data_IF_423264390487
#
_entry.id   IF_423264390487
#
_cell.length_a   1.000
_cell.length_b   1.000
_cell.length_c   1.000
_cell.angle_alpha   90.00
_cell.angle_beta   90.00
_cell.angle_gamma   90.00
#
_symmetry.space_group_name_H-M   'P 1'
#
loop_
_entity.id
_entity.type
_entity.pdbx_description
1 polymer ?
#
# COMPACT_ATOMS: atom_id res chain seq x y z
N UNK A 1 -32.56 21.81 51.57
CA UNK A 1 -33.07 20.60 52.03
C UNK A 1 -32.41 19.58 51.54
N UNK A 2 -31.64 19.05 52.05
CA UNK A 2 -31.09 17.50 51.11
C UNK A 2 -31.50 16.72 50.83
N UNK A 3 -31.22 15.84 49.48
CA UNK A 3 -31.67 14.81 49.62
C UNK A 3 -31.00 14.04 48.68
N UNK A 4 -29.68 12.94 48.94
CA UNK A 4 -29.09 12.03 48.72
C UNK A 4 -30.23 10.65 47.74
N UNK A 5 -28.97 10.19 47.05
CA UNK A 5 -29.72 8.86 46.86
C UNK A 5 -28.76 8.41 45.30
N UNK A 6 -27.54 7.24 45.73
CA UNK A 6 -27.17 6.16 46.46
C UNK A 6 -27.15 5.16 45.19
N UNK A 7 -26.06 5.01 45.08
CA UNK A 7 -25.45 4.26 44.25
C UNK A 7 -25.11 2.45 44.68
N UNK A 8 -25.71 1.93 43.94
CA UNK A 8 -26.01 0.40 43.92
C UNK A 8 -24.60 -0.41 43.02
N UNK A 9 -24.22 -0.92 44.29
CA UNK A 9 -23.18 -2.07 43.24
C UNK A 9 -23.30 -3.01 43.54
N UNK A 10 -23.48 -3.68 42.28
CA UNK A 10 -24.00 -5.08 42.16
C UNK A 10 -22.21 -5.90 42.15
N UNK A 11 -21.98 -6.76 43.28
CA UNK A 11 -21.17 -7.64 43.16
C UNK A 11 -21.61 -8.98 43.26
N UNK A 12 -21.61 -9.50 42.08
CA UNK A 12 -21.85 -11.02 41.39
C UNK A 12 -20.47 -11.90 41.80
N UNK A 13 -20.55 -13.08 43.02
CA UNK A 13 -19.05 -13.26 43.69
C UNK A 13 -19.72 -14.85 42.57
N UNK A 14 -18.93 -15.60 42.52
CA UNK A 14 -19.28 -16.76 41.06
C UNK A 14 -18.14 -17.71 40.98
N UNK A 15 -17.56 -18.36 41.42
CA UNK A 15 -16.77 -19.83 42.12
C UNK A 15 -15.50 -20.03 40.95
N UNK A 16 -14.74 -20.22 41.91
CA UNK A 16 -13.65 -21.24 40.91
C UNK A 16 -13.94 -22.21 40.74
N UNK A 17 -13.88 -22.98 39.23
CA UNK A 17 -13.62 -24.09 38.97
C UNK A 17 -12.39 -24.50 38.58
N UNK A 18 -10.87 -24.99 39.61
CA UNK A 18 -9.94 -25.74 38.55
C UNK A 18 -10.04 -26.29 37.42
N UNK A 19 -9.45 -26.02 36.32
CA UNK A 19 -9.61 -27.20 34.96
C UNK A 19 -8.26 -26.86 34.88
N UNK A 20 -7.25 -27.69 34.78
CA UNK A 20 -5.90 -27.62 33.85
C UNK A 20 -6.31 -28.53 32.53
N UNK A 21 -6.17 -27.00 31.50
CA UNK A 21 -5.98 -27.04 30.65
C UNK A 21 -5.07 -26.33 29.79
N UNK A 22 -4.46 -27.25 29.11
CA UNK A 22 -3.35 -27.06 28.68
C UNK A 22 -3.28 -25.76 27.38
N UNK A 23 -2.89 -24.18 27.83
CA UNK A 23 -2.17 -23.19 26.99
C UNK A 23 -1.56 -23.74 25.54
N UNK A 24 -2.34 -24.24 24.35
CA UNK A 24 -2.15 -23.98 23.54
C UNK A 24 -1.81 -22.52 23.26
N UNK A 25 -0.66 -22.13 22.54
CA UNK A 25 -0.49 -20.33 21.96
C UNK A 25 -1.37 -20.15 21.08
N UNK A 26 -2.33 -19.35 21.38
CA UNK A 26 -3.39 -18.50 19.92
C UNK A 26 -2.15 -18.53 18.67
N UNK A 27 -2.39 -19.22 17.66
CA UNK A 27 -2.58 -19.30 16.29
C UNK A 27 -2.21 -17.51 16.11
N UNK A 28 -1.16 -16.65 16.24
CA UNK A 28 -1.33 -15.77 15.09
C UNK A 28 -1.83 -16.45 13.66
N UNK A 29 -3.34 -15.92 13.22
CA UNK A 29 -3.46 -16.02 12.06
C UNK A 29 -3.07 -15.34 11.04
N UNK A 30 -1.78 -15.04 10.48
CA UNK A 30 -1.48 -14.77 9.50
C UNK A 30 -2.46 -14.64 8.37
N UNK A 31 -2.95 -13.22 8.39
CA UNK A 31 -3.74 -13.70 6.70
C UNK A 31 -3.26 -13.89 5.83
N UNK A 32 -3.59 -14.71 5.04
CA UNK A 32 -3.06 -15.42 3.68
C UNK A 32 -2.78 -13.94 2.69
N UNK A 33 -1.54 -14.03 2.29
CA UNK A 33 -1.06 -13.00 1.48
C UNK A 33 -1.92 -13.43 0.38
N UNK A 34 -1.86 -12.35 -0.58
CA UNK A 34 -2.76 -12.43 -1.98
C UNK A 34 -1.88 -13.31 -2.56
N UNK A 35 -1.95 -14.37 -3.10
CA UNK A 35 -1.15 -15.26 -4.08
C UNK A 35 -0.72 -13.75 -5.65
N UNK A 36 -0.15 -13.08 -5.70
CA UNK A 36 0.42 -12.76 -6.62
C UNK A 36 0.82 -13.44 -7.10
N UNK A 37 1.41 -14.86 -7.06
CA UNK A 37 2.82 -14.79 -8.11
C UNK A 37 2.40 -15.87 -9.18
N UNK A 38 1.13 -16.24 -9.98
CA UNK A 38 0.48 -15.87 -11.57
C UNK A 38 0.67 -15.14 -11.72
N UNK A 39 0.29 -13.87 -12.02
CA UNK A 39 0.38 -12.32 -12.25
C UNK A 39 2.05 -11.67 -12.47
N UNK A 40 2.84 -12.04 -11.68
CA UNK A 40 3.62 -11.52 -11.67
C UNK A 40 4.82 -12.05 -13.16
N UNK A 41 4.19 -13.11 -13.66
CA UNK A 41 5.16 -13.84 -14.84
C UNK A 41 5.31 -12.73 -16.25
N UNK A 42 4.49 -11.23 -16.36
CA UNK A 42 5.28 -10.87 -17.32
C UNK A 42 5.86 -9.88 -17.41
N UNK A 43 6.56 -9.24 -16.66
CA UNK A 43 7.60 -8.34 -16.45
C UNK A 43 8.93 -8.40 -16.80
N UNK A 44 9.55 -9.78 -16.44
CA UNK A 44 10.79 -9.40 -16.59
C UNK A 44 10.81 -10.00 -17.95
N UNK A 45 11.41 -8.36 -18.81
CA UNK A 45 12.23 -8.83 -20.00
C UNK A 45 13.72 -8.79 -19.04
N UNK A 46 13.85 -10.25 -19.94
CA UNK A 46 15.42 -10.52 -19.49
C UNK A 46 16.04 -9.99 -19.61
N UNK A 47 17.11 -9.83 -18.03
CA UNK A 47 18.18 -8.97 -18.08
C UNK A 47 18.81 -9.37 -19.36
N UNK A 48 19.85 -8.49 -20.16
CA UNK A 48 20.99 -9.22 -20.66
C UNK A 48 21.83 -10.05 -19.86
N UNK A 49 22.40 -10.75 -20.80
CA UNK A 49 23.62 -12.27 -19.90
C UNK A 49 24.83 -11.43 -19.39
N UNK A 50 24.87 -9.88 -19.94
CA UNK A 50 26.14 -9.70 -19.65
C UNK A 50 26.18 -8.46 -18.94
N UNK A 51 25.74 -8.19 -17.45
CA UNK A 51 25.54 -6.92 -16.73
C UNK A 51 26.63 -7.31 -15.89
N UNK A 52 27.29 -5.97 -16.13
CA UNK A 52 28.25 -5.58 -15.27
C UNK A 52 27.77 -5.15 -13.33
N UNK A 53 28.68 -5.36 -12.49
CA UNK A 53 28.19 -4.92 -11.66
C UNK A 53 26.62 -3.78 -11.18
N UNK A 54 26.24 -4.64 -10.90
CA UNK A 54 24.03 -3.29 -11.11
C UNK A 54 24.76 -2.39 -9.83
N UNK A 55 24.60 -1.02 -10.82
CA UNK A 55 25.13 -0.10 -9.51
C UNK A 55 23.68 0.64 -8.85
N UNK A 56 24.01 0.15 -7.47
CA UNK A 56 23.34 0.30 -6.28
C UNK A 56 22.94 2.12 -6.10
N UNK A 57 22.08 2.48 -5.84
CA UNK A 57 21.70 3.85 -5.62
C UNK A 57 20.88 3.79 -4.18
N UNK A 58 21.39 4.68 -3.27
CA UNK A 58 20.40 4.77 -2.08
C UNK A 58 19.31 5.84 -2.06
N UNK A 59 18.37 5.36 -1.51
CA UNK A 59 17.41 6.26 -1.39
C UNK A 59 17.10 6.78 -0.16
N UNK A 60 17.82 8.04 0.47
CA UNK A 60 17.27 8.29 1.97
C UNK A 60 16.22 8.55 2.09
N UNK A 61 15.43 8.37 3.11
CA UNK A 61 14.25 8.72 4.11
C UNK A 61 14.68 10.04 4.88
N UNK A 62 14.09 11.55 4.07
CA UNK A 62 14.59 12.14 4.44
C UNK A 62 13.69 12.76 5.71
N UNK A 63 12.39 11.55 6.16
CA UNK A 63 10.77 12.02 6.71
C UNK A 63 10.34 11.08 7.12
N UNK A 64 9.89 10.79 8.18
CA UNK A 64 8.97 9.68 9.11
C UNK A 64 7.28 10.16 8.64
N UNK A 65 7.27 11.66 8.15
CA UNK A 65 5.98 12.64 7.75
C UNK A 65 6.19 12.57 6.37
N UNK A 66 5.45 13.60 5.95
CA UNK A 66 5.14 13.97 4.85
C UNK A 66 6.61 14.57 4.15
N UNK A 67 7.13 14.46 2.84
CA UNK A 67 8.05 15.06 2.69
C UNK A 67 7.70 15.11 0.83
N UNK A 68 8.37 16.60 0.68
CA UNK A 68 8.28 17.41 -0.84
C UNK A 68 9.43 17.57 -1.26
N UNK A 69 10.58 17.73 -2.26
CA UNK A 69 11.58 18.16 -2.25
C UNK A 69 11.23 19.58 -3.11
N UNK A 70 10.37 19.63 -4.01
CA UNK A 70 9.94 20.94 -4.70
C UNK A 70 8.09 21.15 -4.75
N UNK A 71 7.35 21.99 -3.89
CA UNK A 71 6.22 21.76 -3.56
C UNK A 71 5.63 22.64 -5.04
N UNK A 72 4.79 22.14 -5.38
CA UNK A 72 4.02 22.91 -7.12
C UNK A 72 3.44 24.09 -6.66
N UNK A 73 3.62 24.16 -7.91
CA UNK A 73 2.35 25.86 -7.53
C UNK A 73 0.72 26.26 -7.20
N UNK A 74 0.44 24.98 -7.77
CA UNK A 74 -1.18 24.56 -7.03
C UNK A 74 -1.15 23.04 -7.28
N UNK A 75 -2.04 22.10 -6.34
CA UNK A 75 -2.20 21.34 -6.92
C UNK A 75 -3.20 20.40 -7.43
N UNK A 76 -3.24 19.23 -7.90
CA UNK A 76 -4.28 18.97 -9.02
C UNK A 76 -6.00 18.69 -8.18
N UNK A 77 -6.91 19.21 -9.28
CA UNK A 77 -8.52 19.07 -8.99
C UNK A 77 -8.46 17.30 -8.56
N UNK A 78 -9.74 17.34 -6.91
CA UNK A 78 -9.66 16.39 -6.78
C UNK A 78 -10.75 15.55 -7.64
N UNK A 79 -10.64 14.15 -8.45
CA UNK A 79 -11.58 13.48 -9.18
C UNK A 79 -12.50 13.31 -8.77
N UNK A 80 -13.81 13.44 -9.35
CA UNK A 80 -15.49 13.51 -8.59
C UNK A 80 -15.35 11.94 -8.70
N UNK A 81 -15.47 10.93 -7.95
CA UNK A 81 -15.97 9.65 -7.56
C UNK A 81 -17.45 9.56 -7.38
N UNK A 82 -18.07 9.25 -8.47
CA UNK A 82 -19.66 8.83 -8.27
C UNK A 82 -19.66 7.39 -8.24
N UNK A 83 -20.41 7.23 -7.27
CA UNK A 83 -20.45 5.36 -6.81
C UNK A 83 -22.02 5.30 -7.34
N UNK A 84 -21.49 4.34 -8.49
CA UNK A 84 -22.39 3.59 -9.14
C UNK A 84 -22.97 2.13 -8.48
N UNK A 85 -22.03 1.45 -8.00
CA UNK A 85 -22.19 -0.04 -7.45
C UNK A 85 -22.09 -0.40 -5.89
N UNK A 86 -22.55 -1.23 -5.30
CA UNK A 86 -21.71 -1.21 -3.80
C UNK A 86 -22.37 -2.25 -3.40
N UNK A 87 -21.83 -3.94 -3.28
CA UNK A 87 -21.82 -5.05 -3.44
C UNK A 87 -21.43 -5.90 -2.35
N UNK A 88 -21.76 -7.10 -1.30
CA UNK A 88 -21.19 -8.07 -0.75
C UNK A 88 -20.01 -8.84 -1.33
N UNK A 89 -19.03 -8.93 -0.98
CA UNK A 89 -18.03 -9.80 -1.62
C UNK A 89 -17.55 -11.13 -0.84
N UNK A 90 -17.33 -12.12 -0.99
CA UNK A 90 -16.14 -13.14 -0.46
C UNK A 90 -15.18 -13.06 -0.28
N UNK A 91 -13.90 -13.21 0.01
CA UNK A 91 -12.18 -12.94 0.25
C UNK A 91 -11.82 -14.12 -0.96
N UNK A 92 -12.09 -15.19 -0.75
CA UNK A 92 -12.22 -15.87 -1.71
C UNK A 92 -12.64 -16.10 -3.23
N UNK A 93 -13.32 -15.12 -3.23
CA UNK A 93 -13.79 -15.14 -4.92
C UNK A 93 -12.91 -13.96 -5.74
N UNK A 94 -11.77 -13.57 -5.21
CA UNK A 94 -10.92 -12.53 -6.23
C UNK A 94 -10.68 -12.54 -7.52
N UNK A 95 -10.43 -13.97 -7.65
CA UNK A 95 -10.42 -14.50 -9.34
C UNK A 95 -11.68 -14.61 -9.83
N UNK A 96 -12.30 -15.03 -9.58
CA UNK A 96 -14.08 -14.82 -9.77
C UNK A 96 -14.35 -13.46 -10.39
N UNK A 97 -13.86 -12.12 -9.12
CA UNK A 97 -14.04 -10.97 -9.28
C UNK A 97 -13.24 -10.11 -10.47
N UNK A 98 -11.96 -10.67 -10.85
CA UNK A 98 -11.41 -10.34 -11.95
C UNK A 98 -12.35 -10.68 -13.30
N UNK A 99 -12.11 -12.05 -13.55
CA UNK A 99 -12.98 -12.55 -14.43
C UNK A 99 -14.49 -12.14 -14.79
N UNK A 100 -15.14 -12.12 -13.90
CA UNK A 100 -16.48 -11.63 -14.00
C UNK A 100 -16.67 -10.18 -14.74
N UNK A 101 -15.48 -9.23 -14.61
CA UNK A 101 -15.43 -7.76 -14.46
C UNK A 101 -15.06 -7.60 -15.84
N UNK A 102 -14.07 -8.87 -16.22
CA UNK A 102 -12.82 -8.66 -17.48
C UNK A 102 -11.82 -7.20 -17.13
N UNK A 103 -11.20 -8.09 -15.83
CA UNK A 103 -10.17 -6.74 -15.14
C UNK A 103 -8.60 -7.70 -15.21
N UNK A 104 -8.01 -6.89 -15.23
CA UNK A 104 -6.20 -7.00 -15.41
C UNK A 104 -5.84 -6.35 -14.17
N UNK A 105 -4.32 -6.25 -13.42
CA UNK A 105 -3.96 -5.68 -13.11
C UNK A 105 -3.04 -4.85 -13.95
N UNK A 106 -3.43 -3.36 -14.38
CA UNK A 106 -3.21 -3.08 -15.44
C UNK A 106 -1.73 -1.99 -15.16
N UNK A 107 -0.76 -2.37 -15.82
CA UNK A 107 0.70 -1.91 -15.48
C UNK A 107 0.84 -1.28 -16.97
N UNK A 108 0.82 -0.24 -16.64
CA UNK A 108 0.80 0.68 -18.03
C UNK A 108 2.10 1.18 -18.70
N UNK A 109 1.99 0.69 -19.77
CA UNK A 109 3.36 0.53 -20.73
C UNK A 109 4.25 2.05 -19.68
N UNK A 110 5.59 1.43 -19.30
CA UNK A 110 6.28 1.83 -19.01
C UNK A 110 7.19 2.42 -20.03
N UNK A 111 7.06 2.39 -20.81
CA UNK A 111 7.84 2.67 -22.14
C UNK A 111 9.57 2.13 -22.38
N UNK A 112 10.03 3.01 -21.85
CA UNK A 112 11.75 2.17 -22.02
C UNK A 112 11.90 1.86 -21.36
N UNK A 113 11.09 2.08 -19.92
CA UNK A 113 11.58 1.28 -18.76
C UNK A 113 11.06 -0.03 -18.70
N UNK A 114 11.86 -1.01 -17.79
CA UNK A 114 11.48 -1.99 -16.91
C UNK A 114 11.60 -2.08 -15.77
N UNK A 115 10.79 -2.55 -15.15
CA UNK A 115 10.83 -2.99 -13.33
C UNK A 115 10.96 -4.43 -13.15
N UNK A 116 11.55 -4.18 -11.50
CA UNK A 116 11.19 -5.55 -11.00
C UNK A 116 12.07 -5.20 -9.71
N UNK A 117 10.85 -6.29 -8.60
CA UNK A 117 10.92 -5.81 -7.12
C UNK A 117 11.63 -7.28 -6.78
N UNK A 118 13.23 -7.22 -6.60
CA UNK A 118 14.10 -8.41 -5.94
C UNK A 118 13.43 -8.38 -4.67
N UNK A 119 13.23 -10.17 -4.14
CA UNK A 119 13.47 -10.21 -2.43
C UNK A 119 14.93 -10.31 -2.49
N UNK A 120 14.88 -9.68 -1.28
CA UNK A 120 16.19 -10.27 -0.10
C UNK A 120 16.83 -11.63 0.64
N UNK A 121 18.00 -11.75 0.97
CA UNK A 121 17.73 -13.03 1.55
C UNK A 121 16.92 -13.90 2.78
N UNK A 122 15.85 -12.78 2.76
CA UNK A 122 15.09 -12.80 4.50
C UNK A 122 13.68 -12.62 3.65
N UNK A 123 13.28 -12.31 2.39
CA UNK A 123 12.43 -12.29 1.47
C UNK A 123 11.45 -10.73 1.43
N UNK A 124 12.65 -9.86 2.21
CA UNK A 124 12.36 -8.42 1.76
C UNK A 124 12.51 -7.86 0.22
N UNK A 125 11.37 -6.93 0.29
CA UNK A 125 11.54 -6.07 -0.59
C UNK A 125 11.55 -4.60 -0.23
N UNK A 126 12.50 -4.29 -0.28
CA UNK A 126 13.08 -2.76 -0.02
C UNK A 126 14.12 -2.40 -1.24
N UNK A 127 14.15 -2.87 -2.77
CA UNK A 127 14.70 -3.00 -3.64
C UNK A 127 13.93 -2.79 -4.86
N UNK A 128 14.19 -1.71 -5.59
CA UNK A 128 13.63 -1.75 -7.15
C UNK A 128 14.81 -1.70 -8.42
N UNK A 129 14.73 -2.98 -9.15
CA UNK A 129 15.45 -3.55 -10.27
C UNK A 129 14.93 -2.04 -11.43
N UNK A 130 15.49 -1.07 -12.09
CA UNK A 130 15.30 -0.52 -12.95
C UNK A 130 16.24 -0.41 -14.76
N UNK A 131 15.66 -1.11 -15.53
CA UNK A 131 16.07 -1.50 -16.91
C UNK A 131 15.83 0.11 -17.67
N UNK A 132 16.61 0.76 -17.87
CA UNK A 132 16.54 1.80 -18.87
C UNK A 132 17.00 0.85 -20.56
N UNK A 133 15.70 0.50 -20.68
CA UNK A 133 16.37 0.52 -22.41
C UNK A 133 16.60 1.12 -23.50
N UNK A 134 16.74 2.73 -23.52
CA UNK A 134 17.01 3.64 -24.33
C UNK A 134 18.79 3.52 -24.44
N UNK A 135 18.87 3.60 -23.01
CA UNK A 135 20.40 3.98 -22.34
C UNK A 135 20.73 2.23 -22.27
N UNK A 136 20.26 0.99 -22.26
CA UNK A 136 20.89 -0.49 -21.82
C UNK A 136 21.56 -0.49 -20.35
N UNK A 137 21.39 0.55 -19.79
CA UNK A 137 21.93 1.10 -17.85
C UNK A 137 20.43 -0.12 -17.47
N UNK A 138 21.09 -1.09 -16.26
CA UNK A 138 20.56 -1.48 -15.15
C UNK A 138 21.30 -0.95 -14.31
N UNK A 139 20.08 -0.19 -13.19
CA UNK A 139 20.59 0.10 -11.52
C UNK A 139 19.48 -0.62 -10.81
N UNK A 140 20.30 -0.34 -9.26
CA UNK A 140 19.13 -0.56 -8.60
C UNK A 140 18.97 0.55 -7.22
N UNK A 141 17.55 0.63 -7.18
CA UNK A 141 16.97 1.66 -5.72
C UNK A 141 17.07 1.00 -4.55
N UNK A 142 17.99 1.40 -4.01
CA UNK A 142 17.85 1.14 -2.41
C UNK A 142 17.21 1.63 -1.29
N UNK A 143 15.89 1.06 -0.90
CA UNK A 143 15.28 1.68 0.13
C UNK A 143 15.16 1.21 0.89
N UNK A 144 16.35 0.96 1.85
CA UNK A 144 16.51 0.43 3.52
C UNK A 144 16.15 1.44 4.39
N UNK A 145 15.87 2.41 3.96
CA UNK A 145 16.01 3.80 4.98
C UNK A 145 14.54 3.60 5.38
N UNK A 146 13.72 3.35 4.49
CA UNK A 146 11.97 3.06 4.51
C UNK A 146 11.88 2.17 5.24
N UNK A 147 12.45 0.84 5.92
CA UNK A 147 12.62 -0.38 6.36
C UNK A 147 11.61 -0.12 7.91
N UNK A 148 12.22 0.64 8.92
CA UNK A 148 11.74 0.76 9.79
C UNK A 148 11.86 2.08 10.18
N UNK A 149 10.77 2.73 10.78
CA UNK A 149 10.54 3.89 11.64
C UNK A 149 10.89 3.51 13.30
N UNK A 150 11.81 4.25 13.40
CA UNK A 150 12.65 4.12 14.63
C UNK A 150 11.18 4.03 16.05
N UNK A 151 10.67 3.98 15.75
CA UNK A 151 9.25 4.11 17.39
C UNK A 151 8.05 2.59 17.31
N UNK A 152 8.54 1.96 16.58
CA UNK A 152 8.40 0.12 17.15
C UNK A 152 9.02 -0.24 17.93
N UNK A 153 8.54 -1.46 18.67
CA UNK A 153 8.67 -2.13 20.06
C UNK A 153 9.32 -3.37 19.52
N UNK A 154 10.80 -3.48 19.68
CA UNK A 154 11.55 -5.05 19.21
C UNK A 154 10.97 -6.08 19.25
N UNK A 155 9.87 -6.45 20.18
CA UNK A 155 9.08 -7.36 19.62
C UNK A 155 8.25 -7.76 18.38
N UNK A 156 8.27 -7.06 17.76
CA UNK A 156 7.12 -6.61 16.45
C UNK A 156 8.19 -6.44 15.42
N UNK A 157 9.24 -6.37 15.77
CA UNK A 157 10.45 -5.94 14.35
C UNK A 157 10.27 -6.41 13.06
N UNK A 158 9.99 -8.02 13.28
CA UNK A 158 9.47 -8.89 11.95
C UNK A 158 8.08 -8.74 11.47
N UNK A 159 6.97 -8.09 12.18
CA UNK A 159 5.76 -7.46 11.79
C UNK A 159 5.56 -5.96 11.10
N UNK A 160 6.67 -5.40 11.69
CA UNK A 160 6.71 -3.57 10.83
C UNK A 160 7.55 -3.37 10.63
N UNK A 161 8.47 -4.33 9.88
CA UNK A 161 9.11 -4.59 8.75
C UNK A 161 8.39 -3.82 6.88
N UNK A 162 9.03 -2.67 6.97
CA UNK A 162 8.29 -2.30 5.98
C UNK A 162 8.90 -2.91 4.62
N UNK A 163 7.68 -2.92 3.57
CA UNK A 163 8.47 -3.82 2.42
C UNK A 163 7.60 -2.88 0.93
N UNK A 164 8.28 -2.50 -0.44
CA UNK A 164 7.66 -2.12 -1.26
C UNK A 164 6.53 -3.32 -1.60
N UNK A 165 5.49 -2.61 -2.10
CA UNK A 165 3.96 -3.59 -2.07
C UNK A 165 3.78 -3.34 -3.64
N UNK A 166 3.76 -2.36 -4.14
CA UNK A 166 3.13 -2.05 -5.74
C UNK A 166 4.66 -0.64 -6.51
N UNK A 167 4.78 -0.93 -7.75
CA UNK A 167 5.32 0.26 -8.03
C UNK A 167 4.99 0.40 -9.48
N UNK A 168 4.59 1.48 -10.27
CA UNK A 168 4.66 1.65 -11.58
C UNK A 168 5.52 3.00 -11.91
N UNK A 169 6.07 2.96 -13.34
CA UNK A 169 6.26 4.20 -14.00
C UNK A 169 5.26 5.17 -14.53
N UNK A 170 5.47 6.05 -14.74
CA UNK A 170 4.74 7.21 -15.52
C UNK A 170 5.68 8.24 -15.72
N UNK A 171 5.60 8.44 -17.83
CA UNK A 171 6.82 9.13 -17.94
C UNK A 171 8.29 8.50 -17.73
N UNK A 172 9.10 9.17 -16.93
CA UNK A 172 10.23 8.85 -16.22
C UNK A 172 10.08 9.50 -14.71
N UNK A 173 9.14 8.93 -13.87
CA UNK A 173 8.89 9.09 -12.05
C UNK A 173 8.22 7.34 -12.09
N UNK A 174 9.13 6.95 -10.94
CA UNK A 174 8.64 5.65 -10.43
C UNK A 174 7.86 6.39 -9.41
N UNK A 175 6.46 5.53 -9.40
CA UNK A 175 5.61 5.97 -8.11
C UNK A 175 5.99 4.24 -7.42
N UNK A 176 5.30 4.04 -6.27
CA UNK A 176 5.66 2.71 -5.50
C UNK A 176 5.07 3.59 -3.94
N UNK A 177 4.55 1.98 -3.43
CA UNK A 177 4.14 2.26 -2.33
C UNK A 177 5.00 1.18 -1.67
N UNK A 178 4.86 1.44 -0.21
CA UNK A 178 6.18 0.96 0.79
C UNK A 178 5.03 0.95 2.22
N UNK A 179 5.01 -0.05 2.95
CA UNK A 179 4.35 -0.54 3.53
C UNK A 179 4.67 -1.91 4.39
N UNK A 180 4.38 -1.94 5.90
CA UNK A 180 3.56 -3.46 6.29
C UNK A 180 2.32 -3.75 6.47
N UNK A 181 2.06 -4.87 7.02
CA UNK A 181 0.24 -4.86 6.68
C UNK A 181 0.17 -5.71 8.85
N UNK A 182 0.65 -4.59 9.59
CA UNK A 182 0.05 -5.02 10.92
C UNK A 182 -0.57 -3.54 11.28
N UNK A 183 -0.89 -3.52 12.70
CA UNK A 183 -1.68 -2.31 13.39
C UNK A 183 -1.04 -0.73 13.11
N UNK A 184 -1.44 0.26 12.88
CA UNK A 184 -0.76 1.50 13.09
C UNK A 184 -0.02 1.74 14.48
N UNK A 185 -1.12 1.64 15.04
CA UNK A 185 -0.89 1.59 16.77
C UNK A 185 0.77 0.89 16.94
N UNK A 186 1.39 -0.17 16.16
CA UNK A 186 2.47 -0.42 16.56
C UNK A 186 3.56 0.22 16.14
N UNK A 187 2.99 0.95 14.81
CA UNK A 187 3.94 1.45 13.55
C UNK A 187 3.40 2.98 13.17
N UNK A 188 3.21 3.95 13.73
CA UNK A 188 2.12 4.66 12.46
C UNK A 188 2.58 5.23 11.45
N UNK A 189 4.22 5.06 11.55
CA UNK A 189 5.06 5.91 10.14
C UNK A 189 4.78 4.61 9.32
N UNK A 190 3.67 4.49 8.77
CA UNK A 190 3.90 2.97 7.80
C UNK A 190 2.80 3.47 6.13
N UNK A 191 2.83 2.53 4.92
CA UNK A 191 1.82 2.73 4.36
C UNK A 191 1.97 3.82 3.48
N UNK A 192 3.16 4.52 2.91
CA UNK A 192 3.34 5.57 2.09
C UNK A 192 3.06 5.39 0.91
N UNK A 193 3.05 6.39 0.03
CA UNK A 193 3.30 6.45 -1.38
C UNK A 193 4.48 7.00 -1.50
N UNK A 194 5.24 7.20 -2.46
CA UNK A 194 6.81 7.77 -2.50
C UNK A 194 6.82 8.09 -4.43
N UNK A 195 7.43 9.17 -4.73
CA UNK A 195 7.80 9.28 -6.27
C UNK A 195 9.82 9.39 -6.00
N UNK A 196 9.77 8.85 -7.44
CA UNK A 196 11.46 9.09 -7.67
C UNK A 196 11.59 9.25 -8.72
N UNK A 197 11.62 10.73 -9.53
CA UNK A 197 12.40 10.94 -10.94
C UNK A 197 13.76 9.73 -11.04
N UNK A 198 13.84 9.14 -11.95
CA UNK A 198 14.56 7.80 -12.15
C UNK A 198 15.64 8.70 -13.35
N UNK A 199 15.41 10.13 -14.14
CA UNK A 199 16.68 10.41 -14.80
C UNK A 199 17.58 11.36 -13.59
N UNK A 200 16.83 11.67 -12.63
CA UNK A 200 17.91 12.43 -11.86
C UNK A 200 18.15 11.30 -10.46
N UNK A 201 17.56 10.09 -10.35
CA UNK A 201 17.55 9.20 -9.18
C UNK A 201 17.56 9.97 -7.74
N UNK A 202 16.41 10.08 -7.73
CA UNK A 202 16.02 10.99 -6.50
C UNK A 202 14.61 11.18 -6.14
N UNK A 203 14.66 10.75 -4.82
CA UNK A 203 13.31 11.10 -4.23
C UNK A 203 12.60 12.75 -4.42
N UNK A 204 11.57 12.33 -5.30
CA UNK A 204 11.10 13.55 -5.20
C UNK A 204 9.80 14.24 -4.14
N UNK A 205 9.14 13.02 -3.57
CA UNK A 205 8.12 13.47 -2.50
C UNK A 205 7.93 11.56 -2.06
N UNK A 206 7.53 12.22 -1.10
CA UNK A 206 6.76 11.02 0.07
C UNK A 206 5.33 11.63 0.41
N UNK A 207 4.66 10.92 0.77
CA UNK A 207 2.84 10.64 1.55
C UNK A 207 2.84 11.48 2.18
N UNK A 208 2.24 11.61 3.26
CA UNK A 208 2.03 11.21 4.69
C UNK A 208 1.88 9.89 4.98
N UNK A 209 1.99 8.93 6.19
CA UNK A 209 1.59 7.54 6.29
C UNK A 209 0.03 7.93 6.16
N UNK A 210 -0.41 6.20 6.01
CA UNK A 210 -1.32 5.42 6.19
C UNK A 210 -2.53 6.29 4.94
N UNK A 211 -1.93 5.85 3.88
CA UNK A 211 -2.73 6.22 2.64
C UNK A 211 -2.86 4.96 2.05
N UNK A 212 -1.73 4.13 1.87
CA UNK A 212 -1.36 3.04 0.55
C UNK A 212 -1.13 1.97 1.71
N UNK A 213 -1.97 0.76 1.63
CA UNK A 213 -1.67 -0.61 1.95
C UNK A 213 -2.25 -1.61 0.98
N UNK A 214 -3.23 -1.40 -0.03
CA UNK A 214 -3.61 -1.98 -0.99
C UNK A 214 -2.97 -2.75 -1.57
N UNK A 215 -3.26 -3.87 -2.68
CA UNK A 215 -1.84 -4.43 -3.71
C UNK A 215 -1.52 -3.94 -4.63
N UNK A 216 -2.44 -2.20 -5.14
CA UNK A 216 -1.47 -1.64 -5.83
C UNK A 216 -2.26 -0.13 -5.94
N UNK A 217 -2.28 0.53 -6.21
CA UNK A 217 -2.95 2.25 -7.30
C UNK A 217 -2.97 1.98 -8.59
N UNK A 218 -3.95 3.25 -8.76
CA UNK A 218 -3.85 3.79 -10.25
C UNK A 218 -3.52 5.09 -10.31
N UNK A 219 -3.37 5.40 -11.67
CA UNK A 219 -3.08 6.64 -11.54
C UNK A 219 -4.11 7.85 -12.77
N UNK A 220 -4.73 8.26 -12.70
CA UNK A 220 -5.36 8.70 -13.50
C UNK A 220 -5.37 10.85 -13.68
N UNK A 221 -4.64 11.09 -14.95
CA UNK A 221 -4.27 12.14 -15.17
C UNK A 221 -2.84 12.54 -14.29
N UNK A 222 -3.53 13.81 -13.10
CA UNK A 222 -2.83 14.54 -12.07
C UNK A 222 -2.99 13.52 -10.79
N UNK A 223 -3.46 12.53 -10.90
CA UNK A 223 -4.02 12.40 -9.69
C UNK A 223 -3.62 10.86 -9.14
N UNK A 224 -3.16 10.35 -7.97
CA UNK A 224 -2.67 8.85 -7.98
C UNK A 224 -3.94 8.56 -6.74
N UNK A 225 -4.63 7.42 -7.48
CA UNK A 225 -5.80 6.62 -5.96
C UNK A 225 -5.05 5.42 -5.61
N UNK A 226 -5.36 5.70 -4.65
CA UNK A 226 -4.78 4.49 -3.51
C UNK A 226 -5.84 4.36 -2.10
N UNK A 227 -5.55 2.74 -1.47
CA UNK A 227 -6.59 2.44 -0.09
C UNK A 227 -5.50 2.35 0.68
N UNK A 228 -6.54 2.45 1.62
CA UNK A 228 -5.54 2.45 3.16
C UNK A 228 -6.81 1.97 4.17
N UNK A 229 -6.54 1.42 4.75
CA UNK A 229 -7.34 0.33 5.76
C UNK A 229 -6.84 -0.69 6.88
N UNK A 230 -7.56 -0.63 8.15
CA UNK A 230 -7.31 -1.58 9.07
C UNK A 230 -7.81 -2.30 9.82
N UNK A 231 -8.56 -3.15 10.62
CA UNK A 231 -9.27 -4.02 11.33
C UNK A 231 -9.94 -2.82 12.24
N UNK A 232 -9.26 -2.24 12.85
CA UNK A 232 -9.59 -0.84 13.58
C UNK A 232 -9.41 0.63 13.13
N UNK A 233 -9.31 0.79 12.71
CA UNK A 233 -8.81 2.13 11.32
C UNK A 233 -9.87 2.62 10.40
N UNK A 234 -10.46 3.50 10.08
CA UNK A 234 -11.24 4.38 8.76
C UNK A 234 -10.28 3.55 7.79
N UNK A 235 -11.15 3.10 6.68
CA UNK A 235 -11.23 2.61 5.58
C UNK A 235 -11.35 3.69 4.10
N UNK A 236 -10.17 4.21 3.61
CA UNK A 236 -10.65 5.24 2.91
C UNK A 236 -9.66 4.66 1.26
N UNK A 237 -10.11 5.34 -0.19
CA UNK A 237 -9.66 5.52 -0.80
C UNK A 237 -9.31 6.96 -0.94
N UNK A 238 -8.11 7.06 -0.95
CA UNK A 238 -7.29 8.21 -1.19
C UNK A 238 -7.16 8.86 -2.90
N UNK A 239 -6.83 9.97 -2.58
CA UNK A 239 -6.39 10.69 -3.58
C UNK A 239 -5.33 11.67 -3.76
N UNK A 240 -3.97 11.62 -4.54
CA UNK A 240 -3.05 11.98 -3.96
C UNK A 240 -2.64 12.80 -5.02
N UNK A 241 -2.03 14.62 -5.06
CA UNK A 241 -1.88 14.88 -6.11
C UNK A 241 -0.37 14.52 -6.63
N UNK A 242 -0.55 13.67 -7.68
CA UNK A 242 0.56 13.15 -8.54
C UNK A 242 1.94 13.54 -8.22
N UNK A 243 2.11 15.12 -8.47
CA UNK A 243 3.76 16.35 -8.33
C UNK A 243 3.95 16.36 -6.84
N UNK A 244 3.27 16.30 -6.07
CA UNK A 244 3.39 16.54 -4.58
C UNK A 244 3.41 15.31 -3.29
N UNK A 245 2.40 14.41 -3.85
CA UNK A 245 2.06 13.55 -2.95
C UNK A 245 1.04 13.71 -1.34
N UNK A 246 0.77 14.82 -2.08
CA UNK A 246 -0.10 15.26 -0.88
C UNK A 246 -1.85 14.60 -0.85
N UNK A 247 -2.34 14.67 0.06
CA UNK A 247 -3.67 14.18 0.01
C UNK A 247 -4.58 15.37 -0.46
N UNK A 248 -5.51 15.21 -1.58
CA UNK A 248 -6.49 16.28 -2.29
C UNK A 248 -7.89 15.77 -2.03
N UNK A 249 -8.08 14.47 -1.35
CA UNK A 249 -9.38 13.90 -1.13
C UNK A 249 -9.32 12.70 -0.61
N UNK A 250 -10.54 12.38 -0.16
CA UNK A 250 -10.78 11.09 0.29
C UNK A 250 -12.39 10.19 0.30
N UNK A 251 -12.46 9.11 -0.30
CA UNK A 251 -13.72 8.33 -0.04
C UNK A 251 -13.79 7.52 0.90
N UNK A 252 -14.78 7.49 1.82
CA UNK A 252 -15.01 6.33 3.27
C UNK A 252 -15.25 5.05 1.92
N UNK A 253 -15.01 3.65 2.39
CA UNK A 253 -15.13 2.47 2.22
C UNK A 253 -15.58 1.73 3.18
N UNK A 254 -16.39 0.51 3.23
CA UNK A 254 -16.53 0.31 4.02
C UNK A 254 -15.42 -0.83 4.62
N UNK A 255 -14.51 -1.33 4.56
CA UNK A 255 -13.41 -2.12 4.66
C UNK A 255 -11.92 -1.82 3.77
N UNK A 256 -11.26 -2.27 4.08
CA UNK A 256 -9.72 -1.92 3.39
C UNK A 256 -9.10 -2.56 2.33
N UNK A 257 -8.95 -1.22 1.33
CA UNK A 257 -9.34 -1.82 -0.44
C UNK A 257 -7.98 -2.83 -0.75
N UNK A 258 -8.36 -3.80 -0.75
CA UNK A 258 -6.70 -4.83 -1.97
C UNK A 258 -6.91 -4.23 -3.06
N UNK A 259 -7.72 -4.14 -3.73
CA UNK A 259 -7.66 -3.60 -5.44
C UNK A 259 -8.13 -2.42 -5.31
N UNK A 260 -7.41 -1.81 -6.60
CA UNK A 260 -7.84 -1.04 -7.49
C UNK A 260 -7.03 -0.75 -8.90
N UNK A 261 -8.98 -1.31 -10.02
CA UNK A 261 -9.06 -1.14 -11.17
C UNK A 261 -9.41 -0.01 -11.92
N UNK A 262 -8.65 0.68 -13.20
CA UNK A 262 -9.30 1.52 -13.56
C UNK A 262 -9.49 0.66 -14.56
N UNK A 263 -10.24 0.87 -15.13
CA UNK A 263 -10.66 0.76 -16.61
C UNK A 263 -11.75 1.42 -17.33
N UNK A 264 -11.64 2.55 -18.70
CA UNK A 264 -12.27 3.73 -19.00
C UNK A 264 -12.11 4.48 -18.13
N UNK A 265 -13.09 5.51 -17.99
CA UNK A 265 -13.30 5.99 -16.95
C UNK A 265 -14.45 5.18 -15.74
N UNK A 266 -14.07 3.98 -15.36
CA UNK A 266 -14.67 3.05 -14.15
C UNK A 266 -13.31 2.73 -13.37
N UNK A 267 -13.60 3.17 -11.86
CA UNK A 267 -12.70 2.56 -10.90
C UNK A 267 -13.66 1.59 -10.38
N UNK A 268 -12.95 0.03 -10.43
CA UNK A 268 -13.52 -0.50 -9.30
C UNK A 268 -12.62 -0.93 -8.67
N UNK A 269 -13.38 -1.10 -7.59
CA UNK A 269 -12.84 -1.34 -5.99
C UNK A 269 -12.92 -2.17 -5.33
N UNK A 270 -12.39 -3.37 -5.32
CA UNK A 270 -12.40 -4.84 -4.49
C UNK A 270 -12.10 -4.07 -2.68
N UNK A 271 -12.59 -4.53 -1.86
CA UNK A 271 -12.43 -4.34 -0.36
C UNK A 271 -12.27 -5.71 0.22
N UNK A 272 -12.17 -6.19 1.37
CA UNK A 272 -12.27 -6.86 2.24
C UNK A 272 -13.69 -7.62 2.20
N UNK A 273 -14.22 -7.07 2.49
CA UNK A 273 -15.65 -7.74 2.14
C UNK A 273 -16.87 -6.74 1.27
N UNK A 274 -16.37 -6.24 0.42
CA UNK A 274 -18.07 -4.91 -0.44
C UNK A 274 -17.09 -4.87 -1.66
N UNK A 275 -17.72 -4.64 -2.78
CA UNK A 275 -17.00 -4.25 -3.70
C UNK A 275 -17.41 -3.28 -4.69
N UNK A 276 -16.94 -2.31 -5.09
CA UNK A 276 -17.27 -0.58 -5.51
C UNK A 276 -17.31 -0.99 -7.01
N UNK A 277 -17.83 -0.05 -8.09
CA UNK A 277 -17.36 0.60 -8.68
C UNK A 277 -17.75 2.27 -8.83
N UNK A 278 -17.01 2.81 -8.71
CA UNK A 278 -17.39 4.22 -9.35
C UNK A 278 -16.88 4.73 -10.73
N UNK A 279 -17.66 6.07 -11.55
CA UNK A 279 -17.53 6.65 -11.95
C UNK A 279 -16.71 7.73 -11.81
N UNK A 280 -15.73 7.98 -12.64
CA UNK A 280 -14.51 8.90 -12.54
C UNK A 280 -15.19 10.13 -13.65
N UNK A 281 -15.25 11.20 -12.43
CA UNK A 281 -15.77 12.79 -13.34
C UNK A 281 -14.64 13.91 -13.62
#
# INVERSE_FOLDING_TARGET
MKRNAGCAVMIILGMLLAGCGNHTAAESTEMPEPDISSQEKNILMAAPADLGAIRQIHMENPSWEYYCAMEPASLAAPLKLTKLTQEANQITDTDDWFEKNNLSLNVEDSGKYGLGIPSDENGGKCRIQVVDGEKGEVFELDFSDFEYAGDFKQSEKEFVRQQIRYAQIKDHILYLSIGHLTYAESSPHNAYVAAVDLAEKKLLWKSQPLVSNAANFVIKGDVLLCGYGFTAEPDYIYQLDLGSGKVIDKTAVKSKADYLILKDNILYVRTYNTDYTFRIE
#
